data_IF_962008745316
#
_entry.id   IF_962008745316
#
_cell.length_a   1.000
_cell.length_b   1.000
_cell.length_c   1.000
_cell.angle_alpha   90.00
_cell.angle_beta   90.00
_cell.angle_gamma   90.00
#
_symmetry.space_group_name_H-M   'P 1'
#
loop_
_entity.id
_entity.type
_entity.pdbx_description
1 polymer ?
#
# COMPACT_ATOMS: atom_id res chain seq x y z
N UNK A 1 -8.75 72.62 19.76
CA UNK A 1 -7.48 72.32 18.84
C UNK A 1 -6.34 72.09 19.50
N UNK A 2 -6.13 70.68 19.36
CA UNK A 2 -5.11 69.83 19.88
C UNK A 2 -4.89 68.55 19.75
N UNK A 3 -3.56 68.07 18.92
CA UNK A 3 -3.41 67.31 18.16
C UNK A 3 -3.42 65.70 18.65
N UNK A 4 -3.97 65.00 18.57
CA UNK A 4 -4.34 63.60 18.37
C UNK A 4 -2.76 63.26 17.34
N UNK A 5 -1.62 63.07 18.07
CA UNK A 5 -0.19 62.60 17.90
C UNK A 5 0.06 60.93 17.71
N UNK A 6 -0.40 59.98 16.78
CA UNK A 6 0.15 58.90 16.76
C UNK A 6 0.89 58.34 17.12
N UNK A 7 2.09 57.85 17.84
CA UNK A 7 3.23 57.37 17.90
C UNK A 7 3.44 56.37 16.43
N UNK A 8 4.17 56.91 15.49
CA UNK A 8 4.16 55.97 14.34
C UNK A 8 5.47 54.95 14.83
N UNK A 9 5.17 54.47 15.60
CA UNK A 9 6.39 53.59 16.06
C UNK A 9 6.32 52.46 16.93
N UNK A 10 4.98 51.96 17.15
CA UNK A 10 4.39 50.62 17.84
C UNK A 10 3.76 49.99 16.33
N UNK A 11 4.13 50.09 14.96
CA UNK A 11 3.46 49.23 14.35
C UNK A 11 4.59 48.35 13.21
N UNK A 12 5.35 48.18 14.06
CA UNK A 12 6.54 47.18 13.88
C UNK A 12 6.84 46.32 14.82
N UNK A 13 5.90 45.47 15.27
CA UNK A 13 6.01 44.27 16.37
C UNK A 13 4.65 43.52 15.37
N UNK A 14 4.62 42.90 14.21
CA UNK A 14 3.98 41.72 13.75
C UNK A 14 4.78 41.03 12.60
N UNK A 15 5.77 40.99 12.89
CA UNK A 15 6.72 40.74 11.41
C UNK A 15 7.46 39.59 12.32
N UNK A 16 7.14 38.93 13.13
CA UNK A 16 8.08 37.29 14.07
C UNK A 16 7.45 36.23 14.25
N UNK A 17 6.21 36.13 13.29
CA UNK A 17 5.54 35.17 12.81
C UNK A 17 5.94 34.92 11.79
N UNK A 18 6.58 33.06 11.37
CA UNK A 18 6.80 32.50 10.37
C UNK A 18 7.98 32.45 9.38
N UNK A 19 8.96 32.36 10.32
CA UNK A 19 10.25 31.54 9.89
C UNK A 19 11.02 30.97 10.71
N UNK A 20 10.58 30.02 11.25
CA UNK A 20 11.11 28.94 11.92
C UNK A 20 10.32 27.26 11.38
N UNK A 21 9.97 26.70 10.59
CA UNK A 21 9.96 26.37 10.01
C UNK A 21 11.60 25.78 9.34
N UNK A 22 12.37 25.15 10.40
CA UNK A 22 13.14 24.53 9.97
C UNK A 22 13.14 23.85 8.96
N UNK A 23 13.69 23.83 7.79
CA UNK A 23 13.99 22.84 6.91
C UNK A 23 14.61 21.64 7.14
N UNK A 24 13.49 20.87 7.22
CA UNK A 24 13.74 19.07 7.78
C UNK A 24 13.75 18.90 5.96
N UNK A 25 14.95 18.94 5.66
CA UNK A 25 15.97 18.12 5.02
C UNK A 25 15.47 16.63 4.94
N UNK A 26 14.39 16.05 4.41
CA UNK A 26 13.82 14.84 4.14
C UNK A 26 15.15 14.18 2.90
N UNK A 27 16.04 14.00 3.78
CA UNK A 27 16.49 13.24 2.95
C UNK A 27 15.69 11.73 2.11
N UNK A 28 15.61 11.86 1.04
CA UNK A 28 14.53 11.11 0.50
C UNK A 28 15.95 9.80 0.43
N UNK A 29 15.76 9.01 0.90
CA UNK A 29 16.35 7.65 0.72
C UNK A 29 15.77 7.43 -0.82
N UNK A 30 16.95 7.36 -1.78
CA UNK A 30 16.12 6.73 -2.95
C UNK A 30 15.67 5.38 -3.02
N UNK A 31 13.96 5.80 -3.38
CA UNK A 31 13.51 3.98 -3.33
C UNK A 31 14.10 2.86 -4.30
N UNK A 32 14.21 1.96 -3.35
CA UNK A 32 15.03 0.60 -3.71
C UNK A 32 14.05 -0.08 -4.84
N UNK A 33 14.66 -0.88 -6.04
CA UNK A 33 13.82 -1.42 -7.06
C UNK A 33 12.49 -3.03 -6.41
N UNK A 34 12.91 -2.93 -4.94
CA UNK A 34 12.09 -4.05 -4.09
C UNK A 34 10.71 -3.32 -3.47
N UNK A 35 11.23 -1.99 -2.90
CA UNK A 35 10.40 -0.99 -2.61
C UNK A 35 9.40 -0.32 -3.53
N UNK A 36 10.09 0.07 -4.86
CA UNK A 36 8.38 0.21 -6.46
C UNK A 36 8.16 -0.93 -6.32
N UNK A 37 8.91 -2.15 -6.44
CA UNK A 37 7.98 -3.49 -6.71
C UNK A 37 6.63 -3.61 -6.53
N UNK A 38 7.02 -3.36 -4.78
CA UNK A 38 6.02 -3.42 -3.63
C UNK A 38 5.05 -2.21 -3.88
N UNK A 39 5.07 -1.04 -4.07
CA UNK A 39 4.52 -0.19 -4.21
C UNK A 39 3.36 -0.13 -5.44
N UNK A 40 4.14 -0.64 -6.54
CA UNK A 40 3.38 -0.94 -7.75
C UNK A 40 2.48 -2.12 -7.56
N UNK A 41 2.57 -3.63 -6.99
CA UNK A 41 1.66 -4.02 -6.11
C UNK A 41 0.64 -4.03 -5.19
N UNK A 42 1.40 -3.03 -3.92
CA UNK A 42 -0.10 -2.09 -3.29
C UNK A 42 -1.55 -1.68 -3.97
N UNK A 43 -0.25 -0.57 -5.00
CA UNK A 43 -1.56 0.31 -5.92
C UNK A 43 -2.15 -0.59 -6.70
N UNK A 44 -2.30 -1.38 -6.84
CA UNK A 44 -2.69 -2.30 -7.96
C UNK A 44 -4.01 -3.39 -7.22
N UNK A 45 -3.56 -3.85 -5.95
CA UNK A 45 -4.41 -4.43 -4.98
C UNK A 45 -5.16 -3.38 -4.50
N UNK A 46 -5.01 -1.85 -4.13
CA UNK A 46 -6.02 -1.00 -4.28
C UNK A 46 -7.16 -0.81 -5.00
N UNK A 47 -6.70 -0.51 -6.44
CA UNK A 47 -7.09 -0.65 -7.18
C UNK A 47 -8.41 -1.89 -7.52
N UNK A 48 -7.83 -2.95 -7.40
CA UNK A 48 -8.65 -4.48 -7.35
C UNK A 48 -9.67 -4.65 -6.20
N UNK A 49 -9.19 -3.64 -5.20
CA UNK A 49 -9.78 -4.29 -3.96
C UNK A 49 -11.52 -2.17 -4.37
N UNK A 50 -11.07 -1.37 -4.99
CA UNK A 50 -12.36 -0.42 -5.20
C UNK A 50 -13.16 -1.30 -5.90
N UNK A 51 -12.76 -1.89 -6.71
CA UNK A 51 -13.25 -2.63 -8.16
C UNK A 51 -14.17 -4.36 -7.68
N UNK A 52 -13.88 -4.30 -6.38
CA UNK A 52 -14.93 -5.46 -5.53
C UNK A 52 -14.56 -6.42 -6.27
N UNK A 53 -13.09 -6.75 -7.29
CA UNK A 53 -13.42 -7.91 -8.16
C UNK A 53 -12.57 -8.96 -7.85
N UNK A 54 -13.39 -10.71 -7.66
CA UNK A 54 -12.63 -11.43 -8.02
C UNK A 54 -11.20 -11.99 -8.96
N UNK A 55 -11.60 -11.38 -10.54
CA UNK A 55 -11.17 -11.60 -11.30
C UNK A 55 -9.93 -10.84 -11.34
N UNK A 56 -9.77 -9.68 -10.92
CA UNK A 56 -8.86 -8.55 -10.64
C UNK A 56 -7.98 -8.83 -9.80
N UNK A 57 -8.23 -9.80 -8.18
CA UNK A 57 -7.74 -10.25 -7.43
C UNK A 57 -6.56 -11.16 -7.84
N UNK A 58 -7.04 -11.95 -8.53
CA UNK A 58 -6.73 -13.87 -9.26
C UNK A 58 -5.56 -13.45 -10.52
N UNK A 59 -5.87 -12.21 -11.02
CA UNK A 59 -5.13 -11.95 -11.58
C UNK A 59 -3.38 -10.85 -11.21
N UNK A 60 -3.96 -10.39 -9.97
CA UNK A 60 -2.92 -10.08 -9.41
C UNK A 60 -1.60 -11.28 -8.67
N UNK A 61 -2.63 -12.00 -7.90
CA UNK A 61 -1.74 -13.40 -7.56
C UNK A 61 -1.65 -14.29 -8.68
N UNK A 62 -1.74 -14.54 -9.64
CA UNK A 62 -0.93 -15.13 -11.01
C UNK A 62 -0.01 -14.40 -11.25
N UNK A 63 0.43 -12.68 -11.25
CA UNK A 63 2.03 -12.12 -11.76
C UNK A 63 2.54 -12.12 -10.44
N UNK A 64 2.19 -12.14 -8.99
CA UNK A 64 2.80 -11.34 -8.10
C UNK A 64 3.25 -12.50 -6.84
N UNK A 65 2.05 -13.67 -6.87
CA UNK A 65 2.34 -14.26 -5.81
C UNK A 65 2.98 -15.82 -6.05
N UNK A 66 3.89 -16.60 -5.01
CA UNK A 66 4.19 -17.58 -5.25
C UNK A 66 3.12 -18.68 -5.04
N UNK A 67 1.68 -18.55 -5.86
CA UNK A 67 0.60 -19.86 -4.95
C UNK A 67 0.48 -20.78 -5.05
N UNK A 68 1.77 -22.27 -5.79
CA UNK A 68 2.08 -23.33 -6.13
C UNK A 68 2.83 -23.48 -4.15
N UNK A 69 3.66 -22.62 -4.06
CA UNK A 69 4.12 -22.45 -2.78
C UNK A 69 3.67 -22.34 -1.59
N UNK A 70 3.22 -21.30 -1.71
CA UNK A 70 1.97 -21.23 -0.71
C UNK A 70 0.94 -22.31 -0.51
N UNK A 71 0.10 -22.53 -1.37
CA UNK A 71 -0.80 -23.93 -1.75
C UNK A 71 -0.10 -25.16 -0.79
N UNK A 72 1.19 -25.91 -1.41
CA UNK A 72 1.72 -26.65 -0.85
C UNK A 72 2.31 -26.05 0.97
N UNK A 73 2.62 -25.39 1.14
CA UNK A 73 3.19 -24.90 2.63
C UNK A 73 1.29 -25.22 3.43
N UNK A 74 0.13 -24.72 3.36
CA UNK A 74 -0.71 -24.40 3.60
C UNK A 74 -1.41 -25.90 3.85
N UNK A 75 -0.78 -27.06 2.83
CA UNK A 75 -1.46 -28.22 3.53
C UNK A 75 -0.67 -29.10 5.27
N UNK A 76 0.73 -28.26 5.04
CA UNK A 76 1.42 -28.83 6.52
C UNK A 76 1.59 -30.58 5.97
N UNK A 77 0.98 -31.12 7.37
CA UNK A 77 1.79 -32.75 7.28
C UNK A 77 0.53 -33.54 6.30
N UNK A 78 -0.47 -32.97 5.75
CA UNK A 78 -0.94 -33.44 4.91
C UNK A 78 -0.30 -32.93 2.82
N UNK A 79 0.77 -32.51 2.69
CA UNK A 79 0.98 -32.18 2.13
C UNK A 79 1.57 -33.85 1.00
N UNK A 80 2.20 -34.74 1.48
CA UNK A 80 2.37 -35.99 0.94
C UNK A 80 0.88 -37.00 0.91
N UNK A 81 -0.03 -36.15 0.94
CA UNK A 81 -1.31 -36.72 0.50
C UNK A 81 -2.08 -36.84 -0.87
N UNK A 82 -1.63 -34.89 -1.09
CA UNK A 82 -2.16 -34.56 -2.72
C UNK A 82 -1.07 -35.55 -3.67
N UNK A 83 -2.08 -35.99 -4.07
CA UNK A 83 -1.45 -36.93 -5.58
C UNK A 83 -1.12 -35.58 -6.57
N UNK A 84 -0.20 -35.67 -7.28
CA UNK A 84 0.48 -35.10 -8.65
C UNK A 84 -0.58 -34.88 -9.33
N UNK A 85 -1.13 -35.42 -9.94
CA UNK A 85 -2.34 -35.34 -10.84
C UNK A 85 -3.07 -34.63 -10.49
N UNK A 86 -3.42 -34.00 -8.91
CA UNK A 86 -4.32 -33.14 -8.37
C UNK A 86 -3.56 -31.31 -7.81
N UNK A 87 -2.53 -31.52 -8.24
CA UNK A 87 -1.56 -30.41 -8.13
C UNK A 87 -2.30 -29.22 -8.49
N UNK A 88 -2.50 -29.31 -9.49
CA UNK A 88 -2.56 -28.19 -10.91
C UNK A 88 -4.09 -27.57 -10.25
N UNK A 89 -5.11 -28.58 -9.85
CA UNK A 89 -6.66 -28.38 -9.44
C UNK A 89 -6.56 -27.56 -8.40
N UNK A 90 -5.39 -28.01 -7.10
CA UNK A 90 -5.18 -27.51 -5.64
C UNK A 90 -4.84 -26.34 -6.16
N UNK A 91 -4.14 -26.06 -6.36
CA UNK A 91 -3.45 -24.41 -6.87
C UNK A 91 -4.50 -23.44 -7.33
N UNK A 92 -5.17 -23.79 -8.19
CA UNK A 92 -6.29 -23.03 -8.72
C UNK A 92 -7.68 -22.95 -7.86
N UNK A 93 -7.96 -23.91 -7.23
CA UNK A 93 -8.74 -23.51 -5.68
C UNK A 93 -8.31 -22.93 -5.05
N UNK A 94 -6.86 -22.69 -4.49
CA UNK A 94 -6.02 -21.87 -3.45
C UNK A 94 -6.34 -20.74 -4.06
N UNK A 95 -6.04 -20.44 -5.32
CA UNK A 95 -6.16 -19.10 -6.09
C UNK A 95 -7.38 -18.38 -6.20
N UNK A 96 -8.54 -19.37 -6.25
CA UNK A 96 -9.86 -18.64 -6.33
C UNK A 96 -10.38 -18.36 -5.07
N UNK A 97 -9.57 -19.37 -3.53
CA UNK A 97 -10.32 -19.21 -2.36
C UNK A 97 -9.93 -18.10 -1.98
N UNK A 98 -8.58 -17.12 -2.06
CA UNK A 98 -7.82 -16.16 -1.58
C UNK A 98 -8.69 -14.98 -2.49
N UNK A 99 -8.40 -15.05 -3.91
CA UNK A 99 -9.18 -14.31 -5.00
C UNK A 99 -10.68 -13.65 -4.08
N UNK A 100 -11.60 -14.60 -3.90
CA UNK A 100 -12.58 -14.53 -3.34
C UNK A 100 -12.52 -13.64 -2.01
N UNK A 101 -11.86 -14.52 -0.81
CA UNK A 101 -11.35 -13.86 0.38
C UNK A 101 -11.32 -12.34 0.03
N UNK A 102 -10.40 -12.37 -0.16
CA UNK A 102 -9.73 -10.67 -0.17
C UNK A 102 -10.92 -9.51 -1.11
N UNK A 103 -11.85 -9.89 -2.42
CA UNK A 103 -12.83 -9.47 -3.04
C UNK A 103 -13.79 -9.21 -1.70
N UNK A 104 -14.50 -10.19 -1.03
CA UNK A 104 -15.28 -9.79 -0.16
C UNK A 104 -14.71 -9.43 1.03
N UNK A 105 -13.90 -8.99 1.69
CA UNK A 105 -13.06 -7.89 2.79
C UNK A 105 -12.36 -7.01 2.51
N UNK A 106 -12.31 -6.77 1.26
CA UNK A 106 -11.80 -5.26 0.79
C UNK A 106 -12.52 -3.85 0.80
#
# INVERSE_FOLDING_TARGET
MSKFVIPRRTAIIFCGLFFSTALQMNTATAVTPAEQYVERVGNSVLAAARAGSVSAFRSLMQRNAAIPTIAIYSLGPYRKKLPASRKKEYYALVTRYIAWVFSKHS
#
